data_IF_472095082735
#
_entry.id   IF_472095082735
#
_cell.length_a   1.000
_cell.length_b   1.000
_cell.length_c   1.000
_cell.angle_alpha   90.00
_cell.angle_beta   90.00
_cell.angle_gamma   90.00
#
_symmetry.space_group_name_H-M   'P 1'
#
loop_
_entity.id
_entity.type
_entity.pdbx_description
1 polymer ?
#
# COMPACT_ATOMS: atom_id res chain seq x y z
N UNK A 1 -7.45 11.89 -21.64
CA UNK A 1 -7.20 11.54 -20.12
C UNK A 1 -8.15 10.20 -19.82
N UNK A 2 -7.18 9.03 -19.05
CA UNK A 2 -7.85 7.47 -19.03
C UNK A 2 -8.93 8.24 -17.53
N UNK A 3 -9.78 7.97 -18.25
CA UNK A 3 -11.28 7.13 -17.25
C UNK A 3 -10.81 6.18 -16.91
N UNK A 4 -10.08 6.11 -15.46
CA UNK A 4 -10.15 5.23 -14.51
C UNK A 4 -11.59 4.21 -14.31
N UNK A 5 -11.67 2.77 -14.31
CA UNK A 5 -12.96 2.03 -14.22
C UNK A 5 -12.47 2.17 -12.51
N UNK A 6 -13.56 2.72 -11.57
CA UNK A 6 -13.53 2.30 -10.71
C UNK A 6 -13.94 0.80 -9.71
N UNK A 7 -14.94 0.53 -10.75
CA UNK A 7 -15.17 -1.03 -10.60
C UNK A 7 -14.07 -2.26 -10.22
N UNK A 8 -12.91 -2.28 -10.43
CA UNK A 8 -11.56 -2.59 -10.13
C UNK A 8 -11.49 -2.22 -8.69
N UNK A 9 -12.26 -1.52 -7.87
CA UNK A 9 -12.08 -1.29 -6.82
C UNK A 9 -11.54 0.09 -6.32
N UNK A 10 -11.85 0.93 -5.69
CA UNK A 10 -10.95 2.23 -5.20
C UNK A 10 -10.68 2.73 -3.82
N UNK A 11 -9.66 3.28 -3.96
CA UNK A 11 -9.57 3.53 -2.37
C UNK A 11 -10.34 4.72 -1.67
N UNK A 12 -10.70 4.42 -0.60
CA UNK A 12 -11.82 4.97 -0.15
C UNK A 12 -11.12 5.77 1.45
N UNK A 13 -10.40 6.33 1.56
CA UNK A 13 -9.57 7.26 3.11
C UNK A 13 -10.30 7.91 3.49
N UNK A 14 -10.55 8.15 5.19
CA UNK A 14 -10.38 9.55 5.43
C UNK A 14 -9.51 10.54 6.15
N UNK A 15 -9.51 11.53 5.33
CA UNK A 15 -8.73 12.72 5.40
C UNK A 15 -7.77 12.49 6.18
N UNK A 16 -8.14 12.38 7.49
CA UNK A 16 -7.24 12.09 8.63
C UNK A 16 -6.12 10.94 8.76
N UNK A 17 -6.67 10.38 8.46
CA UNK A 17 -5.08 8.71 8.22
C UNK A 17 -4.79 9.63 6.58
N UNK A 18 -5.48 10.13 5.86
CA UNK A 18 -4.21 10.53 4.61
C UNK A 18 -3.55 11.45 5.40
N UNK A 19 -3.78 12.54 6.35
CA UNK A 19 -2.96 13.73 6.76
C UNK A 19 -2.03 13.05 7.68
N UNK A 20 -2.17 11.83 8.35
CA UNK A 20 -1.47 11.04 9.19
C UNK A 20 -0.18 10.48 8.12
N UNK A 21 -0.74 10.31 7.41
CA UNK A 21 0.24 9.35 6.60
C UNK A 21 1.21 10.40 5.81
N UNK A 22 0.36 11.58 5.40
CA UNK A 22 1.99 12.50 4.84
C UNK A 22 2.27 12.92 5.79
N UNK A 23 1.91 13.19 7.30
CA UNK A 23 3.56 13.36 8.21
C UNK A 23 4.00 12.74 9.08
N UNK A 24 3.92 11.11 8.50
CA UNK A 24 4.66 10.13 8.99
C UNK A 24 5.98 9.79 8.65
N UNK A 25 6.70 10.62 7.78
CA UNK A 25 8.62 10.72 7.56
C UNK A 25 8.52 9.51 6.77
N UNK A 26 7.79 8.85 6.30
CA UNK A 26 8.28 6.99 5.39
C UNK A 26 9.11 7.71 4.32
N UNK A 27 9.61 6.86 4.80
CA UNK A 27 11.18 6.11 3.26
C UNK A 27 10.60 6.24 1.91
N UNK A 28 10.51 6.45 0.57
CA UNK A 28 9.96 5.78 -0.60
C UNK A 28 9.76 4.43 -0.23
N UNK A 29 10.14 3.53 0.12
CA UNK A 29 9.70 2.54 0.10
C UNK A 29 8.88 1.63 1.22
N UNK A 30 9.02 2.39 2.33
CA UNK A 30 7.93 2.26 2.95
C UNK A 30 6.30 2.56 3.07
N UNK A 31 6.66 4.23 2.29
CA UNK A 31 5.34 4.82 1.65
C UNK A 31 4.86 3.76 0.67
N UNK A 32 5.35 2.85 -0.41
CA UNK A 32 4.60 2.42 -0.96
C UNK A 32 4.14 0.68 -0.62
N UNK A 33 5.06 0.46 0.88
CA UNK A 33 4.44 -0.80 0.74
C UNK A 33 3.20 -0.38 1.99
N UNK A 34 2.89 0.97 2.72
CA UNK A 34 1.70 1.26 3.62
C UNK A 34 0.62 1.56 2.49
N UNK A 35 0.76 2.03 1.30
CA UNK A 35 0.00 2.33 0.11
C UNK A 35 -0.57 0.48 -0.55
N UNK A 36 1.02 -0.62 0.06
CA UNK A 36 0.13 -1.56 -0.84
C UNK A 36 -0.71 -2.37 0.23
N UNK A 37 -0.75 -1.94 1.54
CA UNK A 37 -1.54 -2.53 2.48
C UNK A 37 -2.66 -1.30 2.24
N UNK A 38 -3.16 -0.21 2.22
CA UNK A 38 -4.24 0.89 2.18
C UNK A 38 -5.15 0.00 0.45
N UNK A 39 -4.36 -0.42 -0.09
CA UNK A 39 -5.27 -0.80 -1.45
C UNK A 39 -5.74 -1.98 -1.26
N UNK A 40 -4.97 -3.05 -0.29
CA UNK A 40 -6.51 -4.40 0.02
C UNK A 40 -7.19 -4.45 1.18
N UNK A 41 -6.52 -2.50 2.22
CA UNK A 41 -7.37 -2.94 3.10
C UNK A 41 -8.84 -2.05 2.87
N UNK A 42 -8.51 -0.78 2.10
CA UNK A 42 -9.66 -0.01 1.89
C UNK A 42 -10.28 -0.18 0.37
N UNK A 43 -9.09 -0.40 -0.33
CA UNK A 43 -9.51 -0.72 -2.18
C UNK A 43 -10.10 -1.77 -2.82
N UNK A 44 -9.72 -2.72 -2.17
CA UNK A 44 -10.22 -4.37 -1.83
C UNK A 44 -11.41 -4.60 -0.77
N UNK A 45 -11.04 -4.24 0.36
CA UNK A 45 -12.22 -3.89 1.40
C UNK A 45 -12.01 -5.61 1.97
N UNK A 46 -10.61 -6.03 2.26
CA UNK A 46 -10.45 -7.00 2.91
C UNK A 46 -10.50 -7.02 4.17
N UNK A 47 -11.31 -7.97 5.20
CA UNK A 47 -11.22 -8.11 6.35
C UNK A 47 -9.82 -8.46 6.68
N UNK A 48 -8.80 -9.16 6.35
CA UNK A 48 -7.41 -10.14 5.83
C UNK A 48 -7.31 -10.14 4.99
N UNK A 49 -5.85 -10.20 4.56
CA UNK A 49 -5.14 -10.57 3.30
C UNK A 49 -3.83 -11.29 4.16
N UNK A 50 -3.39 -12.60 3.48
CA UNK A 50 -2.18 -13.14 3.47
C UNK A 50 -1.31 -12.74 2.52
N UNK A 51 -0.24 -11.45 2.86
CA UNK A 51 0.57 -11.26 1.74
C UNK A 51 1.44 -11.96 1.12
N UNK A 52 2.28 -12.47 0.26
CA UNK A 52 3.66 -13.25 0.26
C UNK A 52 4.59 -11.82 0.05
N UNK A 53 5.84 -12.10 0.39
CA UNK A 53 6.49 -11.45 0.22
C UNK A 53 7.16 -10.67 -1.28
N UNK A 54 6.95 -11.93 -2.28
CA UNK A 54 6.36 -11.69 -3.70
C UNK A 54 5.34 -10.94 -3.92
N UNK A 55 4.37 -11.26 -4.03
CA UNK A 55 3.54 -10.60 -4.38
C UNK A 55 3.40 -8.95 -4.01
N UNK A 56 3.96 -8.78 -2.92
CA UNK A 56 4.40 -7.12 -2.26
C UNK A 56 5.27 -6.34 -2.75
N UNK A 57 6.51 -7.38 -3.38
CA UNK A 57 7.31 -7.02 -3.84
C UNK A 57 6.61 -6.79 -5.93
N UNK A 58 5.80 -7.46 -6.52
CA UNK A 58 5.42 -7.30 -7.82
C UNK A 58 4.84 -5.92 -8.01
N UNK A 59 3.68 -5.49 -6.66
CA UNK A 59 2.82 -4.42 -6.26
C UNK A 59 3.38 -3.19 -6.22
N UNK A 60 4.14 -3.06 -5.45
CA UNK A 60 5.30 -1.82 -4.53
C UNK A 60 6.58 -1.79 -5.54
N UNK A 61 6.99 -2.70 -6.63
CA UNK A 61 7.57 -2.92 -7.60
C UNK A 61 9.23 -2.24 -6.76
N UNK A 62 9.42 -2.93 -5.75
CA UNK A 62 10.12 -2.82 -4.55
C UNK A 62 11.35 -4.43 -4.70
N UNK A 63 12.42 -4.41 -5.13
CA UNK A 63 13.10 -5.73 -5.01
C UNK A 63 13.21 -6.86 -3.78
N UNK A 64 12.82 -7.41 -4.29
CA UNK A 64 12.63 -8.92 -2.89
C UNK A 64 13.14 -8.60 -1.62
N UNK A 65 14.59 -8.55 -1.60
CA UNK A 65 15.62 -8.22 -0.66
C UNK A 65 14.98 -6.88 0.59
N UNK A 66 14.52 -5.94 -0.23
CA UNK A 66 14.35 -4.78 0.08
C UNK A 66 12.86 -4.66 1.10
N UNK A 67 12.10 -5.39 0.32
CA UNK A 67 10.94 -5.65 0.64
C UNK A 67 11.07 -6.39 2.43
N UNK A 68 11.94 -7.06 3.00
CA UNK A 68 11.71 -7.80 4.28
C UNK A 68 12.73 -6.56 5.15
N UNK A 69 13.30 -5.56 4.83
CA UNK A 69 13.65 -4.58 5.41
C UNK A 69 12.84 -3.75 5.70
N UNK A 70 12.27 -3.62 4.30
CA UNK A 70 10.88 -2.51 4.65
C UNK A 70 10.28 -3.08 5.58
N UNK A 71 9.39 -4.20 5.78
CA UNK A 71 8.56 -4.59 6.37
C UNK A 71 9.38 -4.69 7.99
N UNK A 72 10.45 -4.73 8.17
CA UNK A 72 10.77 -4.78 9.62
C UNK A 72 11.09 -3.51 10.10
N UNK A 73 11.14 -2.26 9.28
CA UNK A 73 11.55 -1.14 9.71
C UNK A 73 10.18 -0.05 10.00
N UNK A 74 9.03 -0.92 9.32
CA UNK A 74 7.86 -0.11 9.46
C UNK A 74 7.06 -0.88 10.59
#
# INVERSE_FOLDING_TARGET
MANPQTENGHVEIANDLWEALMAAGLNKNEYRAVLCILRYSYGVKLKYAKLRKKEIAILTRIPLPKVNETLTTL
#
